data_IF_951534791424
#
_entry.id   IF_951534791424
#
_cell.length_a   1.000
_cell.length_b   1.000
_cell.length_c   1.000
_cell.angle_alpha   90.00
_cell.angle_beta   90.00
_cell.angle_gamma   90.00
#
_symmetry.space_group_name_H-M   'P 1'
#
loop_
_entity.id
_entity.type
_entity.pdbx_description
1 polymer ?
#
# COMPACT_ATOMS: atom_id res chain seq x y z
N UNK A 1 -6.73 26.70 8.54
CA UNK A 1 -6.75 25.19 8.15
C UNK A 1 -8.12 25.08 8.44
N UNK A 2 -9.09 25.33 8.66
CA UNK A 2 -10.77 25.22 8.74
C UNK A 2 -11.01 25.66 7.00
N UNK A 3 -10.63 26.32 6.32
CA UNK A 3 -11.03 26.74 5.21
C UNK A 3 -10.28 25.57 4.02
N UNK A 4 -9.23 25.30 4.74
CA UNK A 4 -8.80 24.05 3.44
C UNK A 4 -9.75 22.84 3.35
N UNK A 5 -10.10 22.30 5.11
CA UNK A 5 -10.63 20.91 4.96
C UNK A 5 -11.94 21.12 4.34
N UNK A 6 -12.49 22.54 4.77
CA UNK A 6 -14.20 23.03 3.86
C UNK A 6 -14.61 22.91 2.32
N UNK A 7 -12.27 23.31 1.61
CA UNK A 7 -12.47 22.95 0.36
C UNK A 7 -11.98 21.54 -0.03
N UNK A 8 -11.44 20.42 0.59
CA UNK A 8 -11.75 19.18 0.31
C UNK A 8 -13.04 18.71 0.10
N UNK A 9 -13.71 18.82 1.20
CA UNK A 9 -15.04 18.29 1.19
C UNK A 9 -16.31 18.52 0.19
N UNK A 10 -16.01 20.12 -0.09
CA UNK A 10 -16.42 20.70 -1.39
C UNK A 10 -16.61 20.28 -2.52
N UNK A 11 -15.13 18.90 -2.64
CA UNK A 11 -14.68 18.81 -4.17
C UNK A 11 -15.62 17.21 -4.72
N UNK A 12 -15.87 18.11 -5.98
CA UNK A 12 -16.52 16.79 -6.67
C UNK A 12 -16.04 15.68 -6.96
N UNK A 13 -14.87 15.50 -6.67
CA UNK A 13 -13.78 14.73 -7.41
C UNK A 13 -13.80 13.38 -6.14
N UNK A 14 -14.07 13.98 -5.24
CA UNK A 14 -13.99 12.97 -3.72
C UNK A 14 -15.28 12.04 -3.88
N UNK A 15 -16.58 12.81 -4.16
CA UNK A 15 -17.50 11.87 -3.86
C UNK A 15 -17.72 11.08 -5.15
N UNK A 16 -17.14 11.64 -6.42
CA UNK A 16 -17.04 10.91 -7.06
C UNK A 16 -15.95 9.41 -7.22
N UNK A 17 -15.00 9.42 -6.57
CA UNK A 17 -14.23 8.36 -6.14
C UNK A 17 -14.79 7.57 -4.91
N UNK A 18 -15.87 8.06 -4.41
CA UNK A 18 -16.79 7.20 -3.33
C UNK A 18 -17.60 6.50 -4.06
N UNK A 19 -18.21 7.04 -5.00
CA UNK A 19 -18.97 6.33 -6.05
C UNK A 19 -18.67 5.02 -6.08
N UNK A 20 -17.54 5.23 -6.91
CA UNK A 20 -16.67 4.49 -8.01
C UNK A 20 -16.03 3.61 -6.57
N UNK A 21 -15.31 3.85 -5.50
CA UNK A 21 -15.29 2.90 -4.48
C UNK A 21 -16.61 1.75 -4.11
N UNK A 22 -17.61 2.61 -3.92
CA UNK A 22 -18.47 1.82 -3.48
C UNK A 22 -19.20 0.83 -4.63
N UNK A 23 -19.44 1.34 -5.64
CA UNK A 23 -19.60 0.31 -6.90
C UNK A 23 -18.73 -0.83 -7.39
N UNK A 24 -17.31 -0.75 -6.66
CA UNK A 24 -16.26 -1.68 -7.14
C UNK A 24 -16.47 -2.59 -5.88
N UNK A 25 -16.44 -2.21 -4.28
CA UNK A 25 -16.22 -2.72 -3.14
C UNK A 25 -17.42 -3.12 -2.58
N UNK A 26 -18.41 -2.50 -2.70
CA UNK A 26 -19.70 -2.33 -2.13
C UNK A 26 -20.59 -3.81 -2.18
N UNK A 27 -20.17 -4.60 -2.74
CA UNK A 27 -20.79 -6.18 -3.01
C UNK A 27 -19.75 -7.23 -2.21
N UNK A 28 -18.54 -6.53 -1.73
CA UNK A 28 -18.05 -6.92 -0.99
C UNK A 28 -18.08 -6.73 0.80
N UNK A 29 -19.07 -5.89 0.84
CA UNK A 29 -19.44 -5.58 2.44
C UNK A 29 -20.33 -6.45 2.90
N UNK A 30 -20.65 -7.65 1.95
CA UNK A 30 -21.22 -9.01 2.75
C UNK A 30 -20.20 -10.13 3.14
N UNK A 31 -20.38 -10.88 4.24
CA UNK A 31 -19.38 -11.63 4.80
C UNK A 31 -18.71 -12.71 4.06
N UNK A 32 -17.89 -12.28 2.92
CA UNK A 32 -17.33 -12.89 2.51
C UNK A 32 -15.36 -12.97 2.70
N UNK A 33 -14.76 -13.68 2.82
CA UNK A 33 -13.08 -14.15 3.12
C UNK A 33 -12.40 -14.74 2.79
N UNK A 34 -11.32 -14.31 2.78
CA UNK A 34 -10.27 -15.51 2.10
C UNK A 34 -9.98 -16.21 3.35
N UNK A 35 -8.98 -17.53 2.45
CA UNK A 35 -9.20 -18.26 3.29
C UNK A 35 -8.42 -18.47 4.50
N UNK A 36 -7.16 -17.20 4.49
CA UNK A 36 -6.73 -17.12 5.37
C UNK A 36 -7.13 -16.49 6.75
N UNK A 37 -8.53 -15.94 6.40
CA UNK A 37 -9.27 -15.06 7.76
C UNK A 37 -10.17 -15.97 8.11
N UNK A 38 -10.57 -17.16 7.35
CA UNK A 38 -11.01 -18.54 8.54
C UNK A 38 -10.45 -18.86 9.55
N UNK A 39 -9.07 -19.18 9.60
CA UNK A 39 -7.87 -19.06 10.44
C UNK A 39 -8.46 -18.05 11.11
N UNK A 40 -8.12 -17.16 10.97
CA UNK A 40 -8.35 -16.15 12.08
C UNK A 40 -9.32 -16.13 13.02
N UNK A 41 -10.55 -16.60 12.74
CA UNK A 41 -11.87 -16.23 13.35
C UNK A 41 -11.86 -17.89 14.20
N UNK A 42 -11.10 -18.84 13.79
CA UNK A 42 -10.83 -20.35 14.50
C UNK A 42 -9.28 -20.16 15.50
N UNK A 43 -8.45 -19.15 15.58
CA UNK A 43 -7.86 -18.67 16.63
C UNK A 43 -8.08 -17.72 17.78
N UNK A 44 -7.47 -17.70 19.13
CA UNK A 44 -7.26 -17.19 19.59
C UNK A 44 -7.09 -15.88 19.48
N UNK A 45 -7.23 -14.72 19.84
CA UNK A 45 -7.20 -13.21 19.48
C UNK A 45 -5.80 -12.74 20.18
N UNK A 46 -5.22 -13.50 21.20
CA UNK A 46 -4.16 -13.23 21.05
C UNK A 46 -2.54 -13.67 20.55
N UNK A 47 -3.12 -15.56 19.92
CA UNK A 47 -2.43 -16.15 18.62
C UNK A 47 -2.46 -15.48 17.72
N UNK A 48 -3.27 -14.28 17.04
CA UNK A 48 -3.87 -14.23 15.97
C UNK A 48 -2.49 -12.91 16.23
N UNK A 49 -2.87 -11.76 17.17
CA UNK A 49 -1.97 -10.72 17.63
C UNK A 49 -0.40 -11.08 17.41
N UNK A 50 -0.09 -12.00 18.13
CA UNK A 50 1.61 -12.56 17.84
C UNK A 50 1.81 -13.18 16.66
N UNK A 51 0.79 -13.63 15.87
CA UNK A 51 1.55 -13.70 13.89
C UNK A 51 1.73 -12.46 13.64
N UNK A 52 0.61 -11.55 13.73
CA UNK A 52 0.82 -10.24 12.99
C UNK A 52 2.17 -9.54 13.94
N UNK A 53 2.71 -9.89 14.96
CA UNK A 53 4.03 -9.46 15.82
C UNK A 53 5.03 -10.12 14.85
N UNK A 54 4.99 -11.21 15.06
CA UNK A 54 5.99 -12.08 14.15
C UNK A 54 6.15 -12.03 12.99
N UNK A 55 5.10 -11.56 12.32
CA UNK A 55 4.88 -10.70 10.28
C UNK A 55 5.69 -9.41 10.55
N UNK A 56 6.27 -8.54 11.56
CA UNK A 56 6.66 -7.19 11.07
C UNK A 56 4.97 -6.71 11.03
N UNK A 57 3.75 -6.88 11.60
CA UNK A 57 2.81 -5.89 10.92
C UNK A 57 2.79 -5.24 12.22
N UNK A 58 3.07 -4.55 12.65
CA UNK A 58 2.63 -3.65 14.07
C UNK A 58 1.26 -3.19 14.49
N UNK A 59 1.25 -2.40 12.97
CA UNK A 59 -0.29 -1.79 12.74
C UNK A 59 -0.96 -2.88 12.93
N UNK A 60 -1.13 -3.83 12.52
CA UNK A 60 -2.11 -4.89 12.32
C UNK A 60 -2.36 -5.28 13.64
N UNK A 61 -1.51 -5.58 14.08
CA UNK A 61 -1.51 -6.12 15.37
C UNK A 61 -2.40 -5.31 16.61
N UNK A 62 -1.93 -3.95 16.69
CA UNK A 62 -2.47 -2.63 16.97
C UNK A 62 -3.78 -2.67 16.81
N UNK A 63 -4.33 -2.58 15.53
CA UNK A 63 -5.88 -3.00 15.29
C UNK A 63 -6.56 -3.57 15.78
N UNK A 64 -6.18 -5.10 15.67
CA UNK A 64 -6.80 -6.21 16.90
C UNK A 64 -6.89 -5.77 17.90
N UNK A 65 -5.81 -4.90 18.62
CA UNK A 65 -5.59 -5.01 19.86
C UNK A 65 -6.97 -3.97 20.36
N UNK A 66 -6.94 -2.90 19.70
CA UNK A 66 -7.91 -2.06 19.53
C UNK A 66 -9.54 -2.35 19.56
N UNK A 67 -9.49 -3.36 18.45
CA UNK A 67 -11.29 -3.94 18.35
C UNK A 67 -11.12 -4.63 19.53
N UNK A 68 -10.74 -5.47 20.11
CA UNK A 68 -10.64 -6.18 21.30
C UNK A 68 -11.03 -5.44 22.07
N UNK A 69 -10.43 -4.03 22.67
CA UNK A 69 -10.56 -3.43 23.71
C UNK A 69 -11.71 -2.21 23.59
N UNK A 70 -12.44 -2.17 22.81
CA UNK A 70 -13.92 -1.34 22.32
C UNK A 70 -14.94 -2.57 21.95
N UNK A 71 -14.50 -3.96 22.34
CA UNK A 71 -15.76 -4.89 22.67
C UNK A 71 -16.12 -5.17 21.00
N UNK A 72 -15.27 -4.85 19.87
CA UNK A 72 -15.45 -4.59 18.52
C UNK A 72 -14.80 -6.24 17.64
N UNK A 73 -14.27 -7.12 18.62
CA UNK A 73 -13.35 -8.27 18.43
C UNK A 73 -14.10 -9.37 18.18
N UNK A 74 -15.81 -9.41 18.16
CA UNK A 74 -16.47 -10.52 16.58
C UNK A 74 -15.81 -10.12 15.21
N UNK A 75 -15.86 -11.69 14.66
CA UNK A 75 -15.76 -11.45 13.46
C UNK A 75 -16.21 -10.42 12.29
N UNK A 76 -17.95 -10.08 13.16
CA UNK A 76 -18.74 -9.74 12.21
C UNK A 76 -18.49 -8.07 12.02
N UNK A 77 -18.38 -7.73 13.70
CA UNK A 77 -17.88 -6.47 13.90
C UNK A 77 -16.35 -5.52 13.69
N UNK A 78 -16.18 -6.55 13.89
CA UNK A 78 -14.01 -6.48 13.25
C UNK A 78 -14.43 -6.23 11.31
N UNK A 79 -14.63 -7.08 10.86
CA UNK A 79 -15.35 -7.14 9.44
C UNK A 79 -15.69 -5.53 9.09
N UNK A 80 -16.85 -4.98 9.57
CA UNK A 80 -17.64 -3.95 9.34
C UNK A 80 -16.66 -2.59 9.47
N UNK A 81 -15.59 -2.60 10.66
CA UNK A 81 -14.83 -1.42 10.75
C UNK A 81 -13.68 -1.50 9.88
N UNK A 82 -13.24 -2.55 9.66
CA UNK A 82 -12.27 -3.06 9.00
C UNK A 82 -12.70 -2.37 7.37
N UNK A 83 -14.17 -3.12 6.83
CA UNK A 83 -14.03 -2.20 6.28
C UNK A 83 -14.70 -0.96 5.06
N UNK A 84 -15.12 -0.24 6.34
CA UNK A 84 -15.05 1.54 6.65
C UNK A 84 -14.00 2.03 6.74
N UNK A 85 -13.20 1.35 7.76
CA UNK A 85 -11.35 2.19 7.21
C UNK A 85 -11.30 1.63 5.76
N UNK A 86 -11.27 0.31 5.19
CA UNK A 86 -10.94 0.28 3.55
C UNK A 86 -10.95 1.29 2.72
N UNK A 87 -12.89 1.44 2.70
CA UNK A 87 -13.13 2.40 1.84
C UNK A 87 -12.59 3.82 2.40
N UNK A 88 -12.57 4.03 3.52
CA UNK A 88 -11.94 5.77 3.81
C UNK A 88 -10.35 5.33 2.86
N UNK A 89 -9.91 4.76 3.18
CA UNK A 89 -8.38 4.71 2.72
C UNK A 89 -8.34 4.24 1.38
N UNK A 90 -9.38 3.98 0.32
CA UNK A 90 -9.33 4.13 -1.04
C UNK A 90 -9.41 5.10 -1.58
N UNK A 91 -10.37 6.20 -1.06
CA UNK A 91 -11.06 7.45 -1.60
C UNK A 91 -9.90 8.49 -1.42
N UNK A 92 -9.22 8.36 -0.23
CA UNK A 92 -8.32 9.22 0.30
C UNK A 92 -6.97 8.99 -0.78
N UNK A 93 -6.82 7.74 -0.90
CA UNK A 93 -5.53 7.05 -1.69
C UNK A 93 -6.05 7.56 -3.03
N UNK A 94 -6.99 7.67 -4.00
CA UNK A 94 -7.28 8.10 -4.73
C UNK A 94 -7.49 9.42 -5.22
N UNK A 95 -8.25 10.31 -3.75
CA UNK A 95 -8.18 11.99 -4.12
C UNK A 95 -7.03 12.31 -4.22
N UNK A 96 -5.84 11.91 -2.98
CA UNK A 96 -4.63 12.27 -2.96
C UNK A 96 -3.46 11.97 -4.41
N UNK A 97 -3.71 11.31 -4.89
CA UNK A 97 -3.02 11.21 -6.44
C UNK A 97 -3.47 11.73 -7.45
N UNK A 98 -4.63 11.88 -7.07
CA UNK A 98 -5.63 13.03 -7.84
C UNK A 98 -4.92 14.30 -8.23
N UNK A 99 -5.03 14.53 -7.18
CA UNK A 99 -4.44 16.14 -6.65
C UNK A 99 -2.91 15.98 -6.96
N UNK A 100 -1.87 15.09 -7.02
CA UNK A 100 -0.78 15.07 -7.45
C UNK A 100 -0.57 15.15 -8.76
N UNK A 101 -1.46 14.18 -9.43
CA UNK A 101 -1.27 14.04 -10.94
C UNK A 101 -2.05 15.10 -11.53
N UNK A 102 -2.73 15.72 -11.45
CA UNK A 102 -3.80 16.67 -12.29
C UNK A 102 -2.89 17.83 -12.69
N UNK A 103 -1.66 18.51 -11.93
CA UNK A 103 -0.93 19.44 -12.28
C UNK A 103 -0.08 19.02 -13.58
N UNK A 104 0.35 17.66 -13.64
CA UNK A 104 1.62 17.06 -14.66
C UNK A 104 0.74 16.44 -15.72
N UNK A 105 -0.61 15.68 -15.57
CA UNK A 105 -1.78 15.64 -16.91
C UNK A 105 -2.86 16.73 -17.23
N UNK A 106 -2.45 17.28 -18.38
CA UNK A 106 -3.37 17.95 -19.35
C UNK A 106 -4.41 17.71 -19.25
N UNK A 107 -4.81 16.42 -19.88
CA UNK A 107 -6.41 15.54 -20.36
C UNK A 107 -7.12 15.35 -18.68
N UNK A 108 -7.91 16.12 -18.50
CA UNK A 108 -8.86 16.00 -17.56
C UNK A 108 -9.18 14.32 -17.14
N UNK A 109 -9.55 13.93 -18.17
CA UNK A 109 -9.73 12.53 -17.85
C UNK A 109 -9.14 11.23 -17.52
N UNK A 110 -7.92 11.82 -17.85
CA UNK A 110 -6.51 11.11 -17.89
C UNK A 110 -6.26 11.18 -16.48
N UNK A 111 -6.47 12.24 -15.97
CA UNK A 111 -5.90 12.91 -14.34
C UNK A 111 -6.94 12.27 -13.45
N UNK A 112 -8.29 12.02 -14.03
CA UNK A 112 -9.22 10.70 -13.05
C UNK A 112 -9.05 10.15 -12.95
N UNK A 113 -8.87 9.24 -14.41
CA UNK A 113 -9.19 7.66 -14.08
C UNK A 113 -7.52 7.32 -13.86
N UNK A 114 -6.34 7.69 -13.64
CA UNK A 114 -5.29 6.96 -13.74
C UNK A 114 -5.05 6.92 -12.06
N UNK A 115 -5.77 7.91 -11.16
CA UNK A 115 -5.67 7.10 -9.42
C UNK A 115 -6.75 6.14 -9.39
N UNK A 116 -7.80 6.12 -10.39
CA UNK A 116 -8.43 4.82 -9.94
C UNK A 116 -8.29 3.61 -10.32
N UNK A 117 -7.14 3.32 -11.69
CA UNK A 117 -6.66 2.15 -11.83
C UNK A 117 -5.20 1.58 -11.41
N UNK A 118 -4.53 3.18 -10.45
CA UNK A 118 -3.42 2.65 -9.40
C UNK A 118 -4.14 2.14 -8.35
N UNK A 119 -5.05 2.68 -7.55
CA UNK A 119 -5.63 1.76 -6.50
C UNK A 119 -6.76 1.12 -6.62
N UNK A 120 -7.36 0.78 -7.53
CA UNK A 120 -9.00 -0.21 -7.95
C UNK A 120 -7.84 -1.24 -9.10
N UNK A 121 -7.40 -2.09 -8.64
CA UNK A 121 -7.06 -2.74 -9.56
C UNK A 121 -7.09 -4.33 -9.44
N UNK A 122 -7.09 -5.54 -9.80
CA UNK A 122 -7.64 -6.77 -9.00
C UNK A 122 -6.78 -7.16 -7.96
N UNK A 123 -5.45 -6.74 -7.96
CA UNK A 123 -4.76 -7.09 -6.16
C UNK A 123 -5.60 -6.32 -5.61
N UNK A 124 -6.02 -4.98 -5.28
CA UNK A 124 -6.82 -4.82 -4.31
C UNK A 124 -8.09 -5.27 -4.08
N UNK A 125 -8.54 -5.70 -5.34
CA UNK A 125 -9.95 -6.81 -4.99
C UNK A 125 -9.65 -7.62 -4.48
N UNK A 126 -8.44 -8.29 -4.60
CA UNK A 126 -7.80 -9.79 -3.32
C UNK A 126 -7.94 -8.97 -2.30
N UNK A 127 -6.99 -8.30 -1.65
CA UNK A 127 -7.22 -7.24 -0.29
C UNK A 127 -8.32 -6.77 0.33
N UNK A 128 -9.65 -7.14 -0.55
CA UNK A 128 -10.72 -6.44 0.28
C UNK A 128 -11.47 -7.92 0.39
N UNK A 129 -11.06 -8.94 0.45
CA UNK A 129 -11.47 -10.27 0.67
C UNK A 129 -10.44 -10.58 2.31
N UNK A 130 -9.57 -10.49 2.41
CA UNK A 130 -9.23 -10.24 3.96
C UNK A 130 -10.39 -9.59 4.75
N UNK A 131 -10.10 -10.21 6.19
CA UNK A 131 -10.68 -9.60 7.27
C UNK A 131 -10.06 -8.44 7.81
N UNK A 132 -8.40 -8.47 7.52
CA UNK A 132 -8.03 -7.04 8.16
C UNK A 132 -7.98 -5.85 6.33
N UNK A 133 -8.39 -5.90 5.97
CA UNK A 133 -8.51 -4.94 4.76
C UNK A 133 -8.73 -3.80 4.64
N UNK A 134 -9.18 -3.27 6.02
CA UNK A 134 -8.64 -1.82 5.91
C UNK A 134 -7.39 -1.62 7.07
N UNK A 135 -6.33 -2.22 7.49
CA UNK A 135 -5.08 -1.99 6.96
C UNK A 135 -4.72 -2.02 6.23
N UNK A 136 -4.91 -3.21 5.17
CA UNK A 136 -4.11 -3.83 3.85
C UNK A 136 -4.37 -2.15 3.09
N UNK A 137 -5.65 -1.49 2.61
CA UNK A 137 -6.07 -0.48 2.09
C UNK A 137 -5.61 1.10 2.80
N UNK A 138 -5.39 1.08 4.14
CA UNK A 138 -4.63 1.90 4.63
C UNK A 138 -2.85 1.51 4.25
N UNK A 139 -2.59 1.36 4.42
CA UNK A 139 -1.06 0.78 3.81
C UNK A 139 -0.87 0.94 2.53
N UNK A 140 -1.95 1.32 1.36
CA UNK A 140 -1.91 2.21 0.19
C UNK A 140 -1.81 3.17 0.61
N UNK A 141 -2.80 4.09 1.55
CA UNK A 141 -2.67 5.30 1.30
C UNK A 141 -1.74 5.88 2.22
N UNK A 142 -0.68 5.33 3.35
CA UNK A 142 0.56 5.56 3.55
C UNK A 142 1.55 5.72 2.36
N UNK A 143 1.73 4.71 1.24
CA UNK A 143 2.21 4.64 0.36
C UNK A 143 2.10 6.01 -0.59
N UNK A 144 0.89 6.35 -0.61
CA UNK A 144 0.59 7.60 -1.52
C UNK A 144 1.06 8.56 -0.79
N UNK A 145 1.22 8.83 0.41
CA UNK A 145 1.46 10.06 1.61
C UNK A 145 2.64 10.13 1.35
N UNK A 146 3.95 8.65 1.14
CA UNK A 146 5.38 8.85 1.42
C UNK A 146 5.44 9.08 -0.39
N UNK A 147 4.31 8.84 -1.31
CA UNK A 147 4.65 9.60 -2.54
C UNK A 147 4.76 10.90 -2.73
N UNK A 148 4.01 11.99 -2.22
CA UNK A 148 3.42 12.85 -1.69
C UNK A 148 4.89 13.68 -1.16
N UNK A 149 5.15 13.26 -0.28
CA UNK A 149 6.38 13.63 0.56
C UNK A 149 7.56 13.60 -0.18
N UNK A 150 7.98 12.41 -0.84
CA UNK A 150 9.27 12.05 -1.72
C UNK A 150 9.26 13.24 -3.05
N UNK A 151 7.88 13.17 -3.65
CA UNK A 151 7.92 14.22 -4.77
C UNK A 151 8.08 15.91 -3.86
N UNK A 152 7.55 16.59 -2.79
CA UNK A 152 8.03 17.40 -2.32
C UNK A 152 9.27 17.57 -1.98
N UNK A 153 10.00 16.79 -1.53
CA UNK A 153 11.39 16.37 -1.35
C UNK A 153 12.48 16.73 -3.24
N UNK A 154 11.80 16.13 -3.79
CA UNK A 154 12.50 16.29 -5.05
C UNK A 154 12.48 17.94 -5.25
N UNK A 155 10.81 18.58 -5.23
CA UNK A 155 10.52 19.45 -5.66
C UNK A 155 11.21 20.76 -4.92
N UNK A 156 10.91 20.85 -3.83
CA UNK A 156 11.20 21.99 -2.50
C UNK A 156 12.32 21.82 -1.56
N UNK A 157 12.12 21.10 -0.63
CA UNK A 157 13.36 20.52 0.56
C UNK A 157 13.35 19.23 1.50
N UNK A 158 14.67 18.80 0.85
CA UNK A 158 15.23 17.81 1.62
C UNK A 158 14.38 16.96 2.77
N UNK A 159 13.86 17.88 3.53
CA UNK A 159 13.45 17.79 4.97
C UNK A 159 11.89 16.56 4.80
N UNK A 160 11.73 16.64 3.65
CA UNK A 160 10.37 16.10 3.23
C UNK A 160 10.80 14.57 3.28
N UNK A 161 12.22 13.83 2.88
CA UNK A 161 12.80 12.61 2.83
C UNK A 161 12.50 12.08 4.53
N UNK A 162 12.54 12.59 5.47
CA UNK A 162 12.57 12.06 6.87
C UNK A 162 10.59 11.94 6.87
N UNK A 163 9.89 12.64 6.61
CA UNK A 163 8.04 12.26 6.21
C UNK A 163 7.73 11.27 5.19
N UNK A 164 8.71 10.84 4.47
CA UNK A 164 8.64 10.16 3.26
C UNK A 164 9.17 8.59 3.76
N UNK A 165 10.34 8.67 4.43
CA UNK A 165 10.52 7.26 5.28
C UNK A 165 9.56 7.03 6.26
N UNK A 166 9.62 7.60 7.25
CA UNK A 166 8.10 7.67 7.77
C UNK A 166 7.05 6.95 7.72
N UNK A 167 6.49 7.55 6.26
CA UNK A 167 5.12 6.46 5.87
C UNK A 167 5.19 5.31 5.43
N UNK A 168 6.50 5.11 4.44
CA UNK A 168 7.00 3.50 3.90
C UNK A 168 7.34 3.18 5.23
N UNK A 169 8.04 3.03 6.34
CA UNK A 169 7.77 2.40 7.86
C UNK A 169 6.59 2.09 8.12
N UNK A 170 5.45 2.98 8.40
CA UNK A 170 4.59 2.79 8.75
C UNK A 170 3.57 2.18 7.62
N UNK A 171 3.65 2.14 6.61
CA UNK A 171 3.17 1.25 5.39
C UNK A 171 4.03 -0.25 5.98
N UNK A 172 5.35 -0.71 6.10
CA UNK A 172 5.69 -1.59 6.17
C UNK A 172 5.20 -2.26 7.34
N UNK A 173 4.65 -1.81 8.22
CA UNK A 173 4.03 -1.99 9.88
C UNK A 173 2.53 -1.90 9.88
N UNK A 174 2.04 -2.12 8.46
CA UNK A 174 0.47 -2.28 8.10
C UNK A 174 0.42 -3.51 7.40
N UNK A 175 0.98 -3.67 5.77
CA UNK A 175 1.67 -4.71 5.26
C UNK A 175 1.79 -4.51 4.14
N UNK A 176 3.17 -5.22 4.45
CA UNK A 176 4.33 -4.71 3.68
C UNK A 176 4.10 -5.56 1.85
N UNK A 177 3.44 -6.16 1.87
CA UNK A 177 2.70 -6.93 0.23
C UNK A 177 2.66 -5.41 -0.81
N UNK A 178 2.03 -4.17 -0.12
CA UNK A 178 1.64 -2.88 -0.93
C UNK A 178 3.03 -2.29 -1.43
N UNK A 179 4.12 -2.05 -0.57
CA UNK A 179 5.31 -1.42 -0.57
C UNK A 179 5.81 -0.77 -2.19
N UNK A 180 5.75 -2.05 -2.41
CA UNK A 180 5.95 -1.65 -3.98
C UNK A 180 5.34 -0.59 -4.61
N UNK A 181 4.21 -0.14 -4.71
CA UNK A 181 2.97 0.80 -5.38
C UNK A 181 4.39 2.24 -5.09
N UNK A 182 4.89 2.71 -3.69
CA UNK A 182 5.43 3.77 -3.66
C UNK A 182 6.79 3.52 -4.36
N UNK A 183 7.75 2.75 -4.62
CA UNK A 183 8.36 2.65 -5.68
C UNK A 183 8.56 2.88 -7.24
N UNK A 184 7.51 2.37 -8.13
CA UNK A 184 6.93 2.70 -8.82
C UNK A 184 6.80 4.19 -8.99
N UNK A 185 5.53 4.49 -8.47
CA UNK A 185 5.15 5.78 -8.39
C UNK A 185 6.80 6.62 -8.40
N UNK A 186 7.24 6.48 -7.20
CA UNK A 186 8.50 7.74 -7.26
C UNK A 186 9.40 7.42 -7.96
N UNK A 187 9.70 6.09 -8.91
CA UNK A 187 10.45 6.53 -10.05
C UNK A 187 9.96 7.28 -11.15
N UNK A 188 8.47 7.31 -11.31
CA UNK A 188 8.18 8.47 -12.26
C UNK A 188 8.58 9.65 -11.98
N UNK A 189 8.59 10.07 -10.73
CA UNK A 189 8.69 11.57 -10.39
C UNK A 189 10.64 11.95 -10.60
N UNK A 190 10.76 10.29 -9.77
CA UNK A 190 12.18 10.43 -10.36
C UNK A 190 12.85 10.74 -11.77
N UNK A 191 11.88 10.33 -12.61
CA UNK A 191 12.63 10.63 -14.62
C UNK A 191 11.77 11.84 -14.39
N UNK A 192 10.84 12.79 -13.96
CA UNK A 192 10.41 13.47 -14.15
C UNK A 192 11.22 15.09 -13.88
N UNK A 193 11.80 14.79 -12.80
CA UNK A 193 12.40 15.85 -11.40
C UNK A 193 14.00 15.83 -12.03
N UNK A 194 15.09 14.72 -12.65
CA UNK A 194 16.23 14.94 -12.83
C UNK A 194 16.49 15.63 -13.94
N UNK A 195 17.41 16.40 -14.01
CA UNK A 195 17.68 17.52 -14.92
C UNK A 195 19.06 16.49 -16.14
N UNK A 196 19.96 15.84 -15.63
CA UNK A 196 21.01 14.93 -15.96
C UNK A 196 21.14 13.81 -15.55
N UNK A 197 22.02 12.71 -15.79
CA UNK A 197 22.23 11.65 -15.51
C UNK A 197 22.93 11.13 -14.25
N UNK A 198 23.63 12.21 -13.18
CA UNK A 198 23.99 12.40 -12.87
C UNK A 198 22.95 12.55 -11.25
N UNK A 199 22.00 14.01 -11.78
CA UNK A 199 21.13 13.76 -10.54
C UNK A 199 19.76 12.33 -10.65
N UNK A 200 19.53 11.76 -11.50
CA UNK A 200 19.38 11.15 -12.41
C UNK A 200 19.17 9.58 -10.91
N UNK A 201 20.65 9.38 -11.19
CA UNK A 201 21.56 8.06 -10.35
C UNK A 201 21.36 8.06 -8.75
N UNK A 202 21.43 9.81 -8.76
CA UNK A 202 21.47 10.24 -7.07
C UNK A 202 20.34 10.10 -6.32
N UNK A 203 18.95 10.48 -7.71
CA UNK A 203 17.42 10.46 -6.63
C UNK A 203 17.28 9.21 -6.63
N UNK A 204 17.60 8.16 -7.55
CA UNK A 204 17.65 6.67 -7.39
C UNK A 204 18.19 6.15 -6.58
N UNK A 205 19.24 6.28 -5.91
CA UNK A 205 19.62 5.74 -4.66
C UNK A 205 19.11 6.47 -3.54
N UNK A 206 18.75 7.97 -3.46
CA UNK A 206 17.76 8.20 -2.26
C UNK A 206 16.31 7.48 -2.17
N UNK A 207 15.65 7.18 -3.56
CA UNK A 207 14.40 6.28 -3.78
C UNK A 207 14.98 4.96 -2.89
N UNK A 208 15.95 4.22 -3.37
CA UNK A 208 16.11 3.06 -2.67
C UNK A 208 16.53 2.99 -1.30
N UNK A 209 17.13 4.19 -0.73
CA UNK A 209 17.87 4.77 0.68
C UNK A 209 16.37 4.85 1.17
N UNK A 210 15.11 5.25 0.75
CA UNK A 210 13.86 5.18 1.38
C UNK A 210 13.50 3.93 1.92
N UNK A 211 13.29 3.24 0.96
CA UNK A 211 12.44 2.40 0.69
C UNK A 211 13.08 1.37 1.56
N UNK A 212 14.60 1.25 1.26
CA UNK A 212 15.51 -0.23 2.53
C UNK A 212 15.83 0.25 3.94
N UNK A 213 15.39 1.37 4.27
CA UNK A 213 15.43 1.83 5.65
C UNK A 213 14.42 1.64 6.44
N UNK A 214 13.01 1.49 5.75
CA UNK A 214 12.44 1.35 6.93
C UNK A 214 12.14 -0.20 6.69
N UNK A 215 12.40 -0.77 5.86
CA UNK A 215 12.49 -2.74 5.48
C UNK A 215 13.46 -3.16 6.37
N UNK A 216 14.71 -2.59 6.43
CA UNK A 216 15.66 -2.92 7.20
C UNK A 216 15.61 -2.82 8.75
N UNK A 217 14.99 -1.60 9.21
CA UNK A 217 14.15 -1.37 10.39
C UNK A 217 13.21 -2.37 10.84
N UNK A 218 12.13 -2.33 9.97
CA UNK A 218 10.84 -3.66 10.38
C UNK A 218 11.84 -5.11 10.91
N UNK A 219 12.46 -5.40 9.59
CA UNK A 219 13.00 -6.76 9.78
C UNK A 219 13.86 -7.02 11.19
N UNK A 220 14.75 -5.84 11.63
CA UNK A 220 15.40 -5.59 12.78
C UNK A 220 14.61 -5.79 14.29
N UNK A 221 13.78 -5.51 13.52
CA UNK A 221 12.42 -5.07 15.11
C UNK A 221 12.22 -6.58 15.33
N UNK A 222 11.50 -7.84 13.94
CA UNK A 222 11.09 -8.75 14.43
C UNK A 222 11.90 -9.68 14.76
N UNK A 223 13.60 -9.18 14.18
CA UNK A 223 14.71 -10.49 14.54
C UNK A 223 14.85 -10.00 15.85
N UNK A 224 14.90 -9.29 16.27
CA UNK A 224 15.36 -8.75 18.04
C UNK A 224 14.07 -9.22 19.30
N UNK A 225 12.83 -9.13 18.56
CA UNK A 225 11.74 -8.92 20.00
C UNK A 225 10.54 -10.44 19.60
N UNK A 226 10.60 -11.00 18.11
CA UNK A 226 9.57 -11.84 17.75
C UNK A 226 10.28 -13.34 17.44
N UNK A 227 11.93 -13.46 17.17
CA UNK A 227 12.73 -14.79 16.70
C UNK A 227 11.23 -15.48 15.85
N UNK A 228 11.56 -14.98 14.62
CA UNK A 228 10.65 -15.54 13.97
C UNK A 228 11.23 -16.45 12.76
N UNK A 229 10.61 -17.43 13.22
CA UNK A 229 11.40 -18.65 11.95
C UNK A 229 11.52 -18.62 10.40
N UNK A 230 10.45 -17.34 9.97
CA UNK A 230 10.90 -16.71 8.70
C UNK A 230 11.70 -15.78 8.22
N UNK A 231 12.53 -15.37 9.20
CA UNK A 231 13.57 -13.90 9.65
C UNK A 231 15.04 -14.94 10.00
N UNK A 232 15.01 -16.20 10.48
CA UNK A 232 16.16 -16.78 11.28
C UNK A 232 17.10 -17.00 10.32
N UNK A 233 16.56 -17.78 9.23
CA UNK A 233 17.03 -18.47 7.77
C UNK A 233 17.61 -17.78 7.37
N UNK A 234 18.91 -16.76 7.67
CA UNK A 234 19.70 -15.98 6.81
C UNK A 234 19.46 -15.57 5.92
N UNK A 235 19.52 -14.44 5.40
CA UNK A 235 19.47 -13.65 3.82
C UNK A 235 20.57 -14.18 3.25
N UNK A 236 20.63 -15.47 2.21
CA UNK A 236 21.27 -15.90 1.30
C UNK A 236 20.60 -14.59 0.06
N UNK A 237 21.88 -13.90 -0.20
CA UNK A 237 21.30 -12.34 -1.73
C UNK A 237 21.32 -13.70 -2.79
N UNK A 238 22.27 -14.15 -3.27
CA UNK A 238 21.70 -14.95 -4.50
C UNK A 238 20.78 -16.01 -4.65
N UNK A 239 20.58 -16.40 -3.92
CA UNK A 239 19.18 -17.61 -3.67
C UNK A 239 18.18 -16.67 -3.62
N UNK A 240 18.07 -15.55 -3.01
CA UNK A 240 16.93 -14.41 -3.14
C UNK A 240 16.89 -13.84 -4.20
N UNK A 241 17.84 -13.62 -5.47
CA UNK A 241 17.68 -12.90 -6.51
C UNK A 241 17.31 -13.74 -7.25
N UNK A 242 17.60 -15.64 -7.31
CA UNK A 242 17.10 -15.91 -8.07
C UNK A 242 15.64 -16.97 -7.91
N UNK A 243 15.06 -16.59 -6.83
CA UNK A 243 13.96 -16.50 -6.30
C UNK A 243 13.25 -15.57 -7.02
N UNK A 244 13.40 -14.54 -6.81
CA UNK A 244 12.83 -12.86 -7.26
C UNK A 244 12.33 -13.48 -9.19
N UNK A 245 13.59 -13.70 -9.73
CA UNK A 245 13.91 -14.18 -11.02
C UNK A 245 12.54 -15.50 -11.74
N UNK A 246 12.57 -15.86 -10.64
CA UNK A 246 11.49 -17.27 -10.65
C UNK A 246 10.32 -16.73 -10.51
N UNK A 247 9.60 -15.89 -9.60
CA UNK A 247 8.46 -15.28 -8.89
C UNK A 247 7.77 -14.43 -10.49
N UNK A 248 9.30 -13.57 -10.34
CA UNK A 248 8.78 -12.80 -12.37
C UNK A 248 8.54 -13.16 -13.26
N UNK A 249 9.34 -14.36 -13.34
CA UNK A 249 8.69 -15.12 -14.59
C UNK A 249 7.15 -16.12 -15.10
N UNK A 250 6.97 -16.91 -13.25
CA UNK A 250 6.18 -17.24 -13.00
C UNK A 250 4.51 -16.01 -13.14
N UNK A 251 5.44 -14.77 -12.55
CA UNK A 251 3.84 -13.85 -12.52
C UNK A 251 3.49 -13.28 -14.17
N UNK A 252 4.81 -13.50 -15.21
CA UNK A 252 5.15 -12.71 -16.49
C UNK A 252 3.93 -13.98 -17.19
N UNK A 253 4.43 -15.40 -17.34
CA UNK A 253 3.64 -16.12 -17.46
C UNK A 253 2.06 -16.03 -17.77
N UNK A 254 1.70 -16.72 -16.22
CA UNK A 254 0.24 -15.90 -15.67
C UNK A 254 -0.22 -14.65 -16.30
N UNK A 255 -0.08 -13.27 -16.29
CA UNK A 255 -0.19 -12.32 -16.78
C UNK A 255 -0.13 -12.56 -18.37
N UNK A 256 0.73 -13.62 -19.24
CA UNK A 256 0.49 -13.43 -20.40
C UNK A 256 -1.00 -14.16 -20.59
N UNK A 257 -1.03 -15.31 -19.95
CA UNK A 257 -2.21 -15.78 -19.74
C UNK A 257 -3.92 -15.55 -19.73
N UNK A 258 -3.77 -14.68 -19.42
CA UNK A 258 -5.21 -13.94 -19.02
C UNK A 258 -4.76 -12.49 -19.76
N UNK A 259 -4.15 -11.60 -20.72
CA UNK A 259 -3.92 -10.76 -21.71
C UNK A 259 -4.12 -11.18 -22.72
N UNK A 260 -4.58 -10.87 -23.70
CA UNK A 260 -4.33 -11.27 -25.39
C UNK A 260 -3.06 -11.27 -25.86
N UNK A 261 -2.37 -12.22 -26.80
CA UNK A 261 -1.31 -12.01 -26.90
C UNK A 261 -0.40 -10.84 -27.88
N UNK A 262 -1.48 -10.08 -28.50
CA UNK A 262 -1.36 -9.22 -29.33
C UNK A 262 -0.98 -7.42 -28.75
N UNK A 263 -1.61 -7.63 -27.16
CA UNK A 263 -1.25 -6.87 -26.11
C UNK A 263 1.01 -6.48 -25.82
N UNK A 264 1.32 -7.50 -26.30
CA UNK A 264 2.82 -7.92 -26.26
C UNK A 264 3.57 -7.61 -27.64
N UNK A 265 3.15 -7.30 -28.57
CA UNK A 265 3.76 -7.28 -29.55
C UNK A 265 5.06 -5.65 -29.30
N UNK A 266 4.63 -5.02 -28.51
CA UNK A 266 5.46 -3.71 -28.63
C UNK A 266 6.42 -3.42 -27.19
N UNK A 267 6.58 -4.92 -26.57
CA UNK A 267 7.61 -4.85 -25.73
C UNK A 267 8.66 -6.22 -25.91
#
# INVERSE_FOLDING_TARGET
>A
MRNKIKKIFLDKNLYIYGLITIVFFGILSKLEFATDSYVVFMQPTKQYMLWFLKSGRLISACFLGVCRLLNLGTPFRMYTVSFIIAIISTIAAMYLLHNMIKEDIKNKFMGFIIPVLIVINIFSIELYLFMEKGIMMFSILLEVLAVYFFKKALEKDKKFLLLSIFMVLLANFSYQGTVGLFVVISAIYVIKYSKNIKEFLLNNVILGIVYVVPALFNYGIVKIFFHNARVSGGINIVKSISRILELSKAMMVETYGMLPKYMFIGI
#
